data_IF_407330560709
#
_entry.id   IF_407330560709
#
_cell.length_a   1.000
_cell.length_b   1.000
_cell.length_c   1.000
_cell.angle_alpha   90.00
_cell.angle_beta   90.00
_cell.angle_gamma   90.00
#
_symmetry.space_group_name_H-M   'P 1'
#
loop_
_entity.id
_entity.type
_entity.pdbx_description
1 polymer ?
#
# COMPACT_ATOMS: atom_id res chain seq x y z
N UNK A 1 -14.98 10.43 -8.65
CA UNK A 1 -13.57 9.81 -8.00
C UNK A 1 -13.67 10.23 -6.92
N UNK A 2 -12.93 9.07 -6.09
CA UNK A 2 -13.04 8.60 -4.31
C UNK A 2 -11.44 8.53 -4.79
N UNK A 3 -11.72 8.70 -3.15
CA UNK A 3 -9.88 8.31 -2.15
C UNK A 3 -10.28 7.25 -1.38
N UNK A 4 -9.61 6.20 -2.32
CA UNK A 4 -9.38 4.92 -1.31
C UNK A 4 -8.20 4.21 -0.58
N UNK A 5 -8.18 4.40 0.60
CA UNK A 5 -6.90 4.38 1.87
C UNK A 5 -7.14 3.22 3.03
N UNK A 6 -6.11 2.81 3.34
CA UNK A 6 -5.88 2.22 4.86
C UNK A 6 -6.50 3.36 5.81
N UNK A 7 -7.44 2.97 6.61
CA UNK A 7 -7.90 2.65 8.35
C UNK A 7 -6.91 3.46 8.83
N UNK A 8 -6.57 4.63 9.62
CA UNK A 8 -5.03 4.99 10.25
C UNK A 8 -5.72 5.24 11.43
N UNK A 9 -6.52 4.76 12.49
CA UNK A 9 -6.80 5.09 14.04
C UNK A 9 -5.78 4.76 14.42
N UNK A 10 -5.55 4.91 15.45
CA UNK A 10 -4.41 4.18 16.57
C UNK A 10 -4.43 2.87 17.11
N UNK A 11 -5.65 2.21 17.10
CA UNK A 11 -6.03 0.90 16.96
C UNK A 11 -6.10 -0.11 15.59
N UNK A 12 -5.70 0.51 14.64
CA UNK A 12 -5.19 0.12 13.00
C UNK A 12 -3.70 0.02 13.44
N UNK A 13 -3.61 -1.25 12.56
CA UNK A 13 -2.70 -1.77 12.30
C UNK A 13 -1.27 -0.81 11.27
N UNK A 14 -0.36 -0.64 11.80
CA UNK A 14 0.42 0.35 11.29
C UNK A 14 1.84 -0.72 11.11
N UNK A 15 2.36 -0.21 9.72
CA UNK A 15 3.56 -1.22 9.49
C UNK A 15 4.45 -0.40 8.97
N UNK A 16 5.96 -0.49 9.25
CA UNK A 16 7.46 0.08 9.01
C UNK A 16 7.87 -1.13 8.11
N UNK A 17 8.67 -0.73 7.42
CA UNK A 17 9.78 -1.41 6.53
C UNK A 17 10.72 -2.07 7.15
N UNK A 18 11.54 -2.76 7.20
CA UNK A 18 12.37 -3.04 8.14
C UNK A 18 13.32 -3.97 7.05
N UNK A 19 15.00 -4.11 6.99
CA UNK A 19 15.34 -5.04 6.79
C UNK A 19 17.13 -5.01 7.20
N UNK A 20 18.11 -5.72 7.32
CA UNK A 20 19.10 -6.17 7.85
C UNK A 20 19.84 -5.09 7.77
N UNK A 21 20.50 -4.77 8.30
CA UNK A 21 21.28 -3.29 8.66
C UNK A 21 20.64 -2.00 8.07
N UNK A 22 19.12 -1.29 8.54
CA UNK A 22 18.75 -0.39 7.97
C UNK A 22 19.10 0.87 9.59
N UNK A 23 19.95 1.54 9.04
CA UNK A 23 20.01 2.70 9.47
C UNK A 23 19.06 3.18 10.48
N UNK A 24 19.52 3.58 11.66
CA UNK A 24 18.18 4.47 12.62
C UNK A 24 17.91 5.93 11.85
N UNK A 25 18.80 6.36 11.68
CA UNK A 25 18.98 8.26 10.58
C UNK A 25 19.60 8.09 9.30
N UNK A 26 19.19 9.12 8.51
CA UNK A 26 20.51 8.64 7.23
C UNK A 26 19.83 9.05 5.91
N UNK A 27 20.60 8.91 4.65
CA UNK A 27 19.79 8.59 3.47
C UNK A 27 19.87 7.33 3.19
N UNK A 28 18.96 6.55 3.02
CA UNK A 28 19.04 5.12 2.91
C UNK A 28 19.72 4.38 1.53
N UNK A 29 21.13 4.54 0.79
CA UNK A 29 21.19 4.55 -0.09
C UNK A 29 21.74 2.68 -0.45
N UNK A 30 21.45 2.60 -1.44
CA UNK A 30 22.33 1.69 -2.40
C UNK A 30 23.93 2.25 -2.61
N UNK A 31 24.62 1.52 -2.80
CA UNK A 31 26.23 1.62 -3.36
C UNK A 31 26.25 2.25 -4.11
N UNK A 32 24.97 2.20 -5.32
CA UNK A 32 24.90 2.57 -6.77
C UNK A 32 24.42 4.01 -6.50
N UNK A 33 24.04 4.23 -5.58
CA UNK A 33 23.06 6.02 -5.51
C UNK A 33 21.84 5.84 -5.31
N UNK A 34 21.13 4.85 -5.57
CA UNK A 34 19.59 4.79 -5.48
C UNK A 34 18.92 4.75 -3.98
N UNK A 35 18.05 5.38 -4.13
CA UNK A 35 17.10 5.42 -2.81
C UNK A 35 16.37 4.23 -2.08
N UNK A 36 16.70 3.53 -1.19
CA UNK A 36 16.18 2.42 -0.77
C UNK A 36 14.11 2.39 -0.58
N UNK A 37 14.38 3.93 -0.15
CA UNK A 37 13.14 4.49 0.32
C UNK A 37 11.86 4.49 -1.11
N UNK A 38 12.63 5.11 -1.73
CA UNK A 38 12.17 5.50 -3.16
C UNK A 38 12.05 4.12 -4.00
N UNK A 39 12.97 3.06 -4.00
CA UNK A 39 12.47 1.67 -4.47
C UNK A 39 11.36 0.70 -3.79
N UNK A 40 11.56 1.24 -2.54
CA UNK A 40 10.46 0.60 -2.05
C UNK A 40 8.86 1.57 -2.01
N UNK A 41 9.00 2.73 -2.34
CA UNK A 41 7.25 3.45 -2.50
C UNK A 41 7.25 3.21 -3.91
N UNK A 42 8.29 2.75 -4.71
CA UNK A 42 7.63 3.09 -6.20
C UNK A 42 7.41 1.16 -6.50
N UNK A 43 6.93 0.55 -5.23
CA UNK A 43 6.73 -1.05 -5.22
C UNK A 43 7.94 -2.03 -5.76
N UNK A 44 9.16 -1.84 -5.69
CA UNK A 44 10.59 -2.32 -6.23
C UNK A 44 10.97 -2.76 -4.90
N UNK A 45 10.58 -3.02 -3.86
CA UNK A 45 11.47 -3.78 -2.74
C UNK A 45 12.02 -5.07 -3.04
N UNK A 46 11.30 -5.93 -3.91
CA UNK A 46 11.79 -7.37 -4.16
C UNK A 46 12.92 -6.89 -5.10
N UNK A 47 13.47 -6.18 -5.61
CA UNK A 47 14.53 -5.77 -6.93
C UNK A 47 16.09 -5.80 -5.69
N UNK A 48 15.19 -5.58 -4.57
CA UNK A 48 16.89 -4.88 -3.56
C UNK A 48 17.71 -5.86 -3.58
N UNK A 49 18.87 -5.73 -2.77
CA UNK A 49 19.71 -6.67 -3.09
C UNK A 49 19.67 -7.61 -1.71
N UNK A 50 18.84 -7.14 -0.60
CA UNK A 50 18.65 -8.04 0.37
C UNK A 50 16.82 -7.99 0.41
N UNK A 51 16.36 -8.63 1.89
CA UNK A 51 15.13 -8.94 1.84
C UNK A 51 14.58 -7.62 2.66
N UNK A 52 12.97 -7.20 2.31
CA UNK A 52 12.70 -5.74 2.48
C UNK A 52 11.40 -6.79 3.12
N UNK A 53 10.72 -6.48 4.52
CA UNK A 53 9.83 -7.00 5.21
C UNK A 53 8.91 -5.76 5.59
N UNK A 54 7.57 -5.86 5.65
CA UNK A 54 6.50 -5.16 6.41
C UNK A 54 6.11 -5.94 7.64
N UNK A 55 6.97 -5.03 8.74
CA UNK A 55 5.89 -5.14 10.19
C UNK A 55 5.41 -4.53 10.62
N UNK A 56 3.85 -5.24 11.52
CA UNK A 56 3.13 -3.86 11.94
C UNK A 56 4.22 -3.80 13.49
N UNK A 57 3.99 -2.31 13.86
CA UNK A 57 4.50 -1.68 14.47
C UNK A 57 4.13 -1.35 16.17
N UNK A 58 2.33 -1.11 15.38
CA UNK A 58 1.40 -0.43 16.34
C UNK A 58 0.15 -0.57 15.80
N UNK A 59 -0.56 -0.82 16.58
CA UNK A 59 -2.42 -1.51 16.28
C UNK A 59 -2.33 -2.87 16.50
N UNK A 60 -3.76 -3.15 16.89
CA UNK A 60 -4.21 -4.38 16.51
C UNK A 60 -5.28 -5.41 15.62
N UNK A 61 -5.48 -4.57 15.12
CA UNK A 61 -6.83 -4.17 14.18
C UNK A 61 -6.10 -4.42 12.62
N UNK A 62 -6.26 -5.26 11.87
CA UNK A 62 -5.62 -5.79 10.63
C UNK A 62 -6.69 -5.58 9.61
N UNK A 63 -6.89 -4.51 8.70
CA UNK A 63 -7.41 -4.02 7.64
C UNK A 63 -6.64 -4.59 6.24
N UNK A 64 -8.10 -4.29 4.98
CA UNK A 64 -7.50 -4.77 3.97
C UNK A 64 -6.87 -3.83 3.20
N UNK A 65 -6.13 -2.50 3.61
CA UNK A 65 -5.32 -1.71 3.39
C UNK A 65 -4.36 -1.75 4.74
N UNK A 66 -3.05 -1.30 4.98
CA UNK A 66 -1.94 -1.21 5.91
C UNK A 66 -1.53 -0.41 5.87
N UNK A 67 -1.65 0.71 6.69
CA UNK A 67 -1.13 1.89 6.73
C UNK A 67 0.35 1.44 7.08
N UNK A 68 1.36 2.37 6.26
CA UNK A 68 2.59 1.77 5.83
C UNK A 68 4.10 3.54 5.82
N UNK A 69 3.45 4.81 6.70
CA UNK A 69 4.52 5.46 6.97
C UNK A 69 5.13 6.05 5.69
N UNK A 70 4.24 6.18 4.65
CA UNK A 70 4.40 6.73 3.51
C UNK A 70 5.35 6.35 2.53
N UNK A 71 5.74 5.06 2.52
CA UNK A 71 6.77 4.00 1.90
C UNK A 71 6.08 3.38 0.81
N UNK A 72 5.45 1.78 0.74
CA UNK A 72 4.61 1.25 -0.20
C UNK A 72 3.52 1.27 0.26
N UNK A 73 2.47 0.31 -0.32
CA UNK A 73 1.05 0.25 -0.34
C UNK A 73 1.04 -1.37 0.24
N UNK A 74 0.14 -1.50 1.06
CA UNK A 74 0.23 -3.01 0.82
C UNK A 74 -1.85 -3.47 1.18
N UNK A 75 -1.98 -4.32 0.67
CA UNK A 75 -3.33 -4.62 0.39
C UNK A 75 -3.53 -6.38 0.85
N UNK A 76 -4.30 -6.33 1.39
CA UNK A 76 -5.33 -7.65 1.67
C UNK A 76 -5.06 -8.62 -0.02
N UNK A 77 -5.21 -9.59 -0.27
CA UNK A 77 -5.34 -10.90 -1.41
C UNK A 77 -6.91 -10.56 -1.31
N UNK A 78 -7.39 -10.40 -0.36
CA UNK A 78 -9.25 -10.26 -0.52
C UNK A 78 -9.53 -8.96 -1.67
N UNK A 79 -8.42 -7.71 -1.11
CA UNK A 79 -8.75 -6.86 -1.89
C UNK A 79 -8.50 -6.85 -3.43
N UNK A 80 -7.33 -7.59 -3.54
CA UNK A 80 -6.54 -7.53 -4.70
C UNK A 80 -8.11 -8.88 -5.66
N UNK A 81 -8.53 -9.48 -5.10
CA UNK A 81 -9.40 -10.54 -5.96
C UNK A 81 -10.55 -9.50 -5.98
N UNK A 82 -11.03 -9.11 -5.39
CA UNK A 82 -12.14 -8.30 -5.67
C UNK A 82 -11.74 -7.10 -7.19
N UNK A 83 -10.55 -6.25 -7.49
CA UNK A 83 -10.14 -5.61 -8.12
C UNK A 83 -10.16 -6.67 -9.68
N UNK A 84 -9.20 -7.68 -9.25
CA UNK A 84 -9.51 -8.78 -9.87
C UNK A 84 -10.81 -9.42 -11.15
N UNK A 85 -11.77 -9.63 -9.95
CA UNK A 85 -13.22 -9.79 -10.64
C UNK A 85 -13.94 -8.89 -11.15
N UNK A 86 -13.64 -7.71 -10.91
CA UNK A 86 -13.95 -5.80 -11.70
C UNK A 86 -13.05 -5.85 -12.92
N UNK A 87 -11.63 -6.55 -13.30
CA UNK A 87 -11.32 -6.18 -14.48
C UNK A 87 -10.56 -4.65 -14.42
N UNK A 88 -10.09 -4.36 -12.88
CA UNK A 88 -9.70 -3.03 -12.82
C UNK A 88 -8.06 -2.71 -13.48
N UNK A 89 -7.91 -1.99 -13.97
CA UNK A 89 -6.92 -1.39 -14.54
C UNK A 89 -6.15 -0.30 -13.53
N UNK A 90 -4.62 -0.16 -14.01
CA UNK A 90 -4.34 0.88 -12.60
C UNK A 90 -3.47 0.37 -11.71
N UNK A 91 -3.64 -0.88 -11.98
CA UNK A 91 -2.40 -0.87 -10.68
C UNK A 91 -1.63 -2.56 -10.67
N UNK A 92 -0.47 -2.64 -9.93
CA UNK A 92 -0.16 -4.30 -9.90
C UNK A 92 0.41 -4.18 -8.40
N UNK A 93 0.50 -5.53 -8.39
CA UNK A 93 1.11 -6.59 -7.07
C UNK A 93 2.56 -7.12 -7.59
N UNK A 94 3.25 -6.82 -6.23
CA UNK A 94 4.36 -8.09 -5.72
C UNK A 94 4.60 -8.20 -4.93
N UNK A 95 5.27 -9.51 -4.70
CA UNK A 95 5.57 -10.12 -3.44
C UNK A 95 6.36 -9.71 -2.17
N UNK A 96 5.62 -9.35 -0.96
CA UNK A 96 5.92 -8.46 -0.26
C UNK A 96 5.89 -9.35 1.31
N UNK A 97 7.40 -9.89 2.06
CA UNK A 97 6.96 -10.43 3.45
C UNK A 97 6.57 -9.62 4.36
N UNK A 98 5.36 -9.49 4.60
CA UNK A 98 4.29 -8.85 5.87
C UNK A 98 4.51 -9.98 7.18
N UNK A 99 4.31 -9.15 7.94
CA UNK A 99 4.52 -9.79 9.88
C UNK A 99 3.90 -9.02 10.11
N UNK A 100 3.36 -9.66 11.67
CA UNK A 100 3.03 -9.34 12.75
C UNK A 100 4.39 -8.41 13.42
N UNK A 101 3.92 -8.27 14.46
CA UNK A 101 3.89 -7.04 15.44
C UNK A 101 5.63 -8.39 16.42
N UNK A 102 5.35 -9.64 16.17
CA UNK A 102 5.92 -10.41 17.22
C UNK A 102 7.52 -10.92 16.04
N UNK A 103 7.18 -10.64 14.50
CA UNK A 103 7.79 -11.19 13.49
C UNK A 103 7.02 -12.62 12.81
N UNK A 104 6.24 -12.90 13.13
CA UNK A 104 5.58 -14.26 12.66
C UNK A 104 4.97 -13.71 11.48
N UNK A 105 4.95 -14.82 10.66
CA UNK A 105 4.59 -14.65 9.14
C UNK A 105 3.16 -14.01 9.23
N UNK A 106 2.54 -12.78 8.43
CA UNK A 106 1.23 -12.52 8.33
C UNK A 106 0.68 -12.81 6.47
N UNK A 107 -0.16 -14.03 6.78
CA UNK A 107 -0.66 -14.34 5.36
C UNK A 107 -1.42 -13.48 4.93
N UNK A 108 -1.84 -13.54 3.73
CA UNK A 108 -2.81 -12.94 3.30
C UNK A 108 -2.49 -11.63 2.64
N UNK A 109 -1.61 -10.72 2.85
CA UNK A 109 -0.95 -9.56 1.79
C UNK A 109 -0.29 -9.61 0.88
N UNK A 110 -0.15 -8.45 0.45
CA UNK A 110 0.72 -8.08 -0.75
C UNK A 110 1.23 -7.09 -0.99
N UNK A 111 2.04 -6.55 -1.63
CA UNK A 111 2.56 -5.00 -2.23
C UNK A 111 2.09 -4.58 -3.31
N UNK A 112 1.26 -3.57 -3.26
CA UNK A 112 0.51 -2.94 -3.94
C UNK A 112 1.15 -1.45 -4.50
N UNK A 113 0.89 -1.38 -5.73
CA UNK A 113 1.64 0.01 -6.79
C UNK A 113 0.07 0.15 -7.31
N UNK A 114 -0.06 1.38 -7.79
CA UNK A 114 -0.29 2.24 -8.70
C UNK A 114 0.65 2.03 -10.13
N UNK A 115 -0.33 1.80 -11.10
CA UNK A 115 0.88 1.67 -12.07
C UNK A 115 0.44 2.94 -13.40
N UNK A 116 -0.81 3.89 -13.07
CA UNK A 116 -0.70 4.89 -13.92
C UNK A 116 -0.89 5.92 -13.31
N UNK A 117 -0.92 7.30 -13.33
CA UNK A 117 -0.87 8.92 -13.26
C UNK A 117 -1.82 9.09 -14.28
N UNK A 118 -2.20 8.95 -15.16
CA UNK A 118 -3.96 9.57 -15.80
C UNK A 118 -5.44 8.76 -15.34
N UNK A 119 -6.33 10.00 -15.35
CA UNK A 119 -7.39 9.71 -15.27
C UNK A 119 -8.29 8.52 -16.18
N UNK A 120 -7.43 8.14 -17.09
CA UNK A 120 -8.27 7.10 -17.91
C UNK A 120 -8.48 5.20 -17.55
N UNK A 121 -7.35 5.39 -16.71
CA UNK A 121 -7.22 3.98 -15.68
C UNK A 121 -8.23 3.85 -14.73
N UNK A 122 -8.76 2.83 -14.14
CA UNK A 122 -9.74 2.87 -13.25
C UNK A 122 -9.34 3.01 -11.63
N UNK A 123 -7.84 3.03 -11.79
CA UNK A 123 -7.32 3.06 -10.69
C UNK A 123 -5.94 4.15 -11.03
N UNK A 124 -6.35 5.13 -10.40
CA UNK A 124 -4.87 6.32 -10.62
C UNK A 124 -3.90 6.76 -9.36
N UNK A 125 -2.58 7.05 -9.40
CA UNK A 125 -1.73 7.76 -8.30
C UNK A 125 -2.34 9.46 -9.15
N UNK A 126 -2.27 10.29 -7.70
CA UNK A 126 -1.93 11.55 -8.22
C UNK A 126 -1.17 12.32 -7.65
N UNK A 127 -0.14 11.58 -7.23
CA UNK A 127 0.77 12.00 -6.72
C UNK A 127 0.67 12.84 -5.49
N UNK A 128 -0.44 12.72 -4.81
CA UNK A 128 -1.17 13.48 -3.55
C UNK A 128 -1.00 12.83 -2.28
N UNK A 129 -0.52 11.68 -1.81
CA UNK A 129 -0.37 10.68 -1.13
C UNK A 129 0.26 9.47 -1.21
N UNK A 130 0.71 8.69 -1.07
CA UNK A 130 1.77 8.63 -0.12
C UNK A 130 1.17 7.02 0.05
N UNK A 131 1.79 6.32 -0.43
CA UNK A 131 2.23 4.96 0.15
C UNK A 131 0.87 4.11 0.72
N UNK A 132 -0.60 4.51 1.11
CA UNK A 132 -1.50 3.85 1.38
C UNK A 132 -2.53 4.63 1.20
N UNK A 133 -2.43 5.22 -0.24
CA UNK A 133 -4.42 5.45 -0.49
C UNK A 133 -3.75 5.47 -2.23
N UNK A 134 -4.87 5.42 -2.88
CA UNK A 134 -5.11 5.73 -4.39
C UNK A 134 -6.44 6.10 -4.71
N UNK A 135 -6.74 6.22 -5.92
CA UNK A 135 -7.94 7.24 -6.52
C UNK A 135 -8.40 6.05 -7.68
N UNK A 136 -10.00 6.54 -7.13
CA UNK A 136 -10.63 5.19 -8.54
C UNK A 136 -11.73 5.67 -8.88
N UNK A 137 -12.48 4.92 -10.17
CA UNK A 137 -14.08 5.70 -10.22
C UNK A 137 -14.91 5.30 -9.51
N UNK A 138 -16.21 5.96 -9.87
CA UNK A 138 -17.75 5.53 -9.37
C UNK A 138 -17.66 4.29 -9.28
N UNK A 139 -17.51 3.53 -10.44
CA UNK A 139 -17.68 1.81 -10.18
C UNK A 139 -17.16 1.47 -9.44
N UNK A 140 -15.17 1.23 -9.29
CA UNK A 140 -14.77 0.60 -8.28
C UNK A 140 -15.16 0.98 -6.74
N UNK A 141 -15.29 2.44 -6.32
CA UNK A 141 -15.61 2.83 -5.07
C UNK A 141 -16.84 2.05 -4.77
N UNK A 142 -18.12 2.35 -5.65
CA UNK A 142 -19.24 1.25 -5.05
C UNK A 142 -19.21 0.09 -5.31
N UNK A 143 -18.55 -0.60 -6.26
CA UNK A 143 -18.06 -2.01 -5.67
C UNK A 143 -17.44 -2.72 -4.15
N UNK A 144 -16.58 -1.66 -4.12
CA UNK A 144 -15.64 -2.00 -3.40
C UNK A 144 -16.62 -1.79 -1.17
N UNK A 145 -17.85 -0.91 -2.00
CA UNK A 145 -18.11 -0.34 -0.55
C UNK A 145 -19.73 -1.49 -0.13
N UNK A 146 -19.76 -2.19 -1.09
CA UNK A 146 -20.32 -3.44 -0.95
C UNK A 146 -19.82 -4.62 -0.80
N UNK A 147 -18.92 -4.54 -0.55
CA UNK A 147 -18.18 -5.43 -0.01
C UNK A 147 -17.68 -5.23 2.02
N UNK A 148 -17.23 -6.45 2.39
CA UNK A 148 -16.95 -6.26 3.65
C UNK A 148 -15.69 -5.82 4.11
N UNK A 149 -14.94 -5.62 3.26
CA UNK A 149 -13.07 -4.92 3.25
C UNK A 149 -13.28 -3.74 4.03
N UNK A 150 -12.44 -3.65 5.17
CA UNK A 150 -11.59 -2.87 5.85
C UNK A 150 -11.20 -1.69 5.09
N UNK A 151 -11.79 -0.40 4.53
CA UNK A 151 -10.94 0.30 3.51
C UNK A 151 -11.99 1.98 4.16
N UNK A 152 -11.00 2.42 4.12
CA UNK A 152 -11.61 4.14 4.06
C UNK A 152 -11.93 4.78 2.39
N UNK A 153 -13.06 4.93 2.04
CA UNK A 153 -13.63 5.19 0.99
C UNK A 153 -14.42 6.18 0.76
N UNK A 154 -13.39 7.77 0.44
CA UNK A 154 -14.10 8.76 0.53
C UNK A 154 -13.98 9.52 -0.55
N UNK A 155 -15.32 10.19 -0.54
CA UNK A 155 -15.30 11.06 -2.09
C UNK A 155 -14.06 12.48 -2.38
N UNK A 156 -13.82 12.52 -3.80
CA UNK A 156 -12.61 13.40 -3.57
C UNK A 156 -13.69 14.51 -4.05
N UNK A 157 -13.34 15.95 -2.84
CA UNK A 157 -14.31 16.80 -2.85
C UNK A 157 -13.24 18.09 -3.95
N UNK A 158 -13.83 18.51 -4.98
CA UNK A 158 -12.79 19.63 -5.53
C UNK A 158 -12.48 20.72 -4.46
N UNK A 159 -11.71 20.82 -4.49
CA UNK A 159 -11.05 22.26 -3.99
C UNK A 159 -11.51 23.47 -5.04
N UNK A 160 -12.40 24.49 -4.40
CA UNK A 160 -12.82 25.49 -5.40
C UNK A 160 -11.39 26.42 -5.82
#
# INVERSE_FOLDING_TARGET
MWRVAAPSATRDAWTDYVWDGKPDLGPHLLPDGRDILDEIREGRAGELPFPVQARIYQGKRINDMLWTGGLGMIASTALVAVLNDLGVAGYATYDLDVRNRDGSPLPGFVGFRTTSDTLDTDITDLGRGGSYIFYTTDRVANALRDTKLKLDITPVTPRG
#
